data_IF_023384098026
#
_entry.id   IF_023384098026
#
_cell.length_a   1.000
_cell.length_b   1.000
_cell.length_c   1.000
_cell.angle_alpha   90.00
_cell.angle_beta   90.00
_cell.angle_gamma   90.00
#
_symmetry.space_group_name_H-M   'P 1'
#
loop_
_entity.id
_entity.type
_entity.pdbx_description
1 polymer ?
#
# COMPACT_ATOMS: atom_id res chain seq x y z
N UNK A 1 -13.07 3.44 -23.34
CA UNK A 1 -14.10 4.13 -21.72
C UNK A 1 -14.05 5.60 -22.24
N UNK A 2 -15.17 5.77 -22.59
CA UNK A 2 -15.31 7.06 -23.50
C UNK A 2 -16.09 7.98 -22.81
N UNK A 3 -16.57 7.91 -21.77
CA UNK A 3 -17.38 9.05 -20.83
C UNK A 3 -17.00 9.24 -20.01
N UNK A 4 -16.33 10.68 -19.42
CA UNK A 4 -15.84 11.25 -18.00
C UNK A 4 -16.68 11.56 -17.24
N UNK A 5 -16.81 11.37 -15.66
CA UNK A 5 -17.51 11.16 -14.97
C UNK A 5 -17.79 12.91 -14.81
N UNK A 6 -19.23 13.52 -14.32
CA UNK A 6 -18.90 14.93 -14.28
C UNK A 6 -18.68 15.27 -12.95
N UNK A 7 -18.49 14.40 -12.06
CA UNK A 7 -17.97 14.85 -10.54
C UNK A 7 -16.33 14.46 -10.31
N UNK A 8 -15.93 13.30 -10.46
CA UNK A 8 -14.56 13.01 -10.24
C UNK A 8 -13.73 12.51 -11.40
N UNK A 9 -14.19 13.04 -12.65
CA UNK A 9 -13.67 12.62 -14.35
C UNK A 9 -13.23 11.53 -14.30
N UNK A 10 -13.28 10.45 -13.51
CA UNK A 10 -13.03 8.79 -14.21
C UNK A 10 -13.74 8.64 -15.41
N UNK A 11 -13.04 7.73 -16.16
CA UNK A 11 -13.13 7.42 -17.15
C UNK A 11 -14.13 6.43 -17.40
N UNK A 12 -15.38 6.12 -18.18
CA UNK A 12 -16.11 4.86 -17.81
C UNK A 12 -17.03 4.50 -19.15
N UNK A 13 -17.31 3.10 -19.06
CA UNK A 13 -17.98 2.42 -20.15
C UNK A 13 -19.36 3.26 -20.33
N UNK A 14 -19.36 2.67 -21.70
CA UNK A 14 -20.96 3.42 -21.94
C UNK A 14 -22.07 3.19 -21.10
N UNK A 15 -22.33 1.63 -21.36
CA UNK A 15 -23.17 1.65 -19.95
C UNK A 15 -23.04 1.33 -18.48
N UNK A 16 -22.22 2.01 -18.26
CA UNK A 16 -22.00 1.95 -16.65
C UNK A 16 -23.17 2.64 -16.08
N UNK A 17 -23.22 2.81 -14.89
CA UNK A 17 -24.15 3.16 -13.98
C UNK A 17 -23.70 4.80 -13.40
N UNK A 18 -23.98 5.77 -13.43
CA UNK A 18 -23.49 6.81 -12.90
C UNK A 18 -23.15 6.77 -11.83
N UNK A 19 -23.55 5.90 -10.48
CA UNK A 19 -22.94 5.65 -9.39
C UNK A 19 -21.64 4.72 -9.45
N UNK A 20 -20.87 4.10 -10.38
CA UNK A 20 -19.89 3.10 -10.36
C UNK A 20 -18.54 3.92 -9.83
N UNK A 21 -18.35 5.35 -9.89
CA UNK A 21 -17.43 5.49 -10.19
C UNK A 21 -16.88 6.51 -8.47
N UNK A 22 -18.14 7.35 -7.99
CA UNK A 22 -17.71 7.93 -6.98
C UNK A 22 -19.46 7.98 -5.96
N UNK A 23 -20.29 7.03 -6.28
CA UNK A 23 -22.09 7.03 -6.09
C UNK A 23 -22.40 8.38 -6.28
N UNK A 24 -22.36 9.02 -8.10
CA UNK A 24 -23.47 10.01 -8.41
C UNK A 24 -22.74 11.18 -7.59
N UNK A 25 -21.71 11.61 -7.20
CA UNK A 25 -20.56 12.49 -6.63
C UNK A 25 -20.62 12.54 -4.91
N UNK A 26 -21.19 11.46 -4.47
CA UNK A 26 -21.01 11.54 -3.29
C UNK A 26 -19.75 11.18 -1.89
N UNK A 27 -18.56 10.55 -3.29
CA UNK A 27 -17.78 9.89 -2.80
C UNK A 27 -16.70 10.76 -3.04
N UNK A 28 -15.85 11.71 -2.71
CA UNK A 28 -14.84 12.18 -3.16
C UNK A 28 -13.15 11.69 -2.40
N UNK A 29 -12.62 10.80 -3.00
CA UNK A 29 -11.17 10.44 -2.98
C UNK A 29 -10.02 11.74 -2.85
N UNK A 30 -9.27 11.91 -1.60
CA UNK A 30 -8.02 12.55 -1.66
C UNK A 30 -7.43 12.10 -3.18
N UNK A 31 -6.79 13.51 -3.81
CA UNK A 31 -6.18 13.30 -4.61
C UNK A 31 -4.96 13.05 -3.96
N UNK A 32 -4.16 11.79 -5.12
CA UNK A 32 -2.16 11.91 -4.51
C UNK A 32 -1.54 12.63 -4.79
N UNK A 33 -1.83 13.55 -5.42
CA UNK A 33 -0.51 15.17 -5.63
C UNK A 33 0.07 14.64 -6.82
N UNK A 34 0.74 15.41 -6.99
CA UNK A 34 1.60 15.43 -7.85
C UNK A 34 3.20 13.85 -7.85
N UNK A 35 3.41 13.56 -8.67
CA UNK A 35 4.66 12.66 -7.93
C UNK A 35 6.17 13.40 -7.68
N UNK A 36 6.78 13.72 -6.73
CA UNK A 36 7.77 14.19 -6.44
C UNK A 36 9.03 13.19 -7.21
N UNK A 37 10.13 13.92 -7.16
CA UNK A 37 11.65 13.52 -8.09
C UNK A 37 12.05 12.29 -6.78
N UNK A 38 12.24 11.11 -7.85
CA UNK A 38 12.49 10.82 -8.86
C UNK A 38 11.39 9.86 -9.45
N UNK A 39 10.44 9.84 -9.02
CA UNK A 39 9.08 9.34 -9.94
C UNK A 39 8.57 10.18 -10.64
N UNK A 40 8.37 11.67 -10.90
CA UNK A 40 8.55 12.20 -11.54
C UNK A 40 8.80 11.91 -13.05
N UNK A 41 9.94 12.14 -13.07
CA UNK A 41 10.57 12.02 -14.24
C UNK A 41 10.62 10.60 -14.62
N UNK A 42 10.33 9.53 -14.09
CA UNK A 42 10.29 8.10 -14.42
C UNK A 42 8.87 7.96 -14.81
N UNK A 43 8.05 8.59 -14.89
CA UNK A 43 6.70 8.55 -15.54
C UNK A 43 6.28 9.48 -16.16
N UNK A 44 7.44 10.51 -16.35
CA UNK A 44 7.24 11.31 -17.71
C UNK A 44 8.13 10.09 -19.22
N UNK A 45 7.23 9.80 -20.04
CA UNK A 45 7.56 8.82 -21.11
C UNK A 45 8.44 9.16 -21.84
N UNK A 46 9.45 10.64 -21.47
CA UNK A 46 10.43 11.41 -22.17
C UNK A 46 11.76 10.72 -22.20
N UNK A 47 12.67 10.46 -21.59
CA UNK A 47 13.92 9.96 -21.57
C UNK A 47 14.03 8.14 -21.81
N UNK A 48 14.98 7.95 -22.27
CA UNK A 48 15.12 6.27 -22.19
C UNK A 48 15.29 5.72 -21.03
N UNK A 49 15.51 5.99 -20.01
CA UNK A 49 15.45 5.65 -18.49
C UNK A 49 13.77 5.54 -18.18
N UNK A 50 13.16 6.55 -18.37
CA UNK A 50 11.87 6.82 -17.90
C UNK A 50 11.07 5.36 -18.81
N UNK A 51 11.35 5.37 -20.50
CA UNK A 51 11.30 4.56 -20.86
C UNK A 51 10.77 2.89 -20.36
N UNK A 52 12.61 2.63 -20.15
CA UNK A 52 12.62 1.19 -20.13
C UNK A 52 11.95 0.99 -18.47
N UNK A 53 11.67 2.23 -17.42
CA UNK A 53 11.13 1.92 -16.11
C UNK A 53 9.66 1.69 -16.29
N UNK A 54 9.03 2.73 -17.21
CA UNK A 54 7.83 2.68 -17.65
C UNK A 54 6.79 0.98 -18.55
N UNK A 55 7.71 0.28 -19.14
CA UNK A 55 8.18 -0.58 -19.73
C UNK A 55 7.85 -2.02 -18.71
N UNK A 56 8.17 -1.71 -17.27
CA UNK A 56 8.57 -2.83 -16.31
C UNK A 56 8.19 -2.18 -15.29
N UNK A 57 7.24 -1.20 -15.17
CA UNK A 57 6.71 -0.48 -14.31
C UNK A 57 5.82 -1.41 -13.22
N UNK A 58 5.55 -2.67 -13.45
CA UNK A 58 4.82 -3.44 -12.58
C UNK A 58 5.99 -4.03 -11.80
N UNK A 59 7.01 -4.85 -12.68
CA UNK A 59 8.15 -5.38 -12.14
C UNK A 59 8.88 -4.51 -11.09
N UNK A 60 8.82 -3.50 -11.02
CA UNK A 60 9.59 -1.92 -10.02
C UNK A 60 8.47 -2.15 -8.98
N UNK A 61 7.54 -1.92 -9.23
CA UNK A 61 5.77 -2.24 -8.14
C UNK A 61 6.07 -3.71 -6.64
N UNK A 62 6.23 -4.60 -8.03
CA UNK A 62 6.43 -5.71 -6.94
C UNK A 62 8.03 -5.67 -6.24
N UNK A 63 8.87 -4.81 -6.73
CA UNK A 63 10.24 -5.19 -5.99
C UNK A 63 10.36 -4.34 -4.36
N UNK A 64 8.57 -3.44 -4.30
CA UNK A 64 8.12 -2.56 -3.28
C UNK A 64 7.43 -3.09 -2.66
N UNK A 65 6.74 -3.97 -2.83
CA UNK A 65 5.43 -4.75 -2.52
C UNK A 65 5.87 -4.86 -1.17
N UNK A 66 5.25 -4.28 0.08
CA UNK A 66 4.97 -4.78 1.43
C UNK A 66 3.70 -5.70 2.36
N UNK A 67 3.06 -6.41 1.15
CA UNK A 67 2.25 -7.37 1.18
C UNK A 67 2.44 -8.19 -0.20
N UNK A 68 2.08 -9.37 -0.11
CA UNK A 68 1.67 -10.60 -0.92
C UNK A 68 0.36 -10.99 -1.38
N UNK A 69 -0.07 -11.79 -2.19
CA UNK A 69 -1.01 -11.96 -2.76
C UNK A 69 -0.85 -13.50 -2.08
N UNK A 70 -2.37 -13.17 -1.39
CA UNK A 70 -2.60 -14.75 -0.89
C UNK A 70 -3.75 -14.80 -2.23
N UNK A 71 -4.21 -16.48 -2.16
CA UNK A 71 -4.78 -17.13 -3.36
C UNK A 71 -5.71 -18.68 -2.03
N UNK A 72 -6.83 -18.64 -2.05
CA UNK A 72 -7.61 -19.59 -1.59
C UNK A 72 -7.29 -20.90 -2.57
N UNK A 73 -6.91 -20.64 -3.60
CA UNK A 73 -6.77 -21.80 -4.37
C UNK A 73 -6.15 -22.00 -5.38
N UNK A 74 -5.12 -21.97 -5.77
CA UNK A 74 -4.24 -21.90 -7.41
C UNK A 74 -4.55 -23.39 -7.97
N UNK A 75 -5.39 -22.76 -9.17
CA UNK A 75 -5.51 -23.82 -10.39
C UNK A 75 -4.28 -24.09 -10.95
N UNK A 76 -4.12 -25.11 -11.16
CA UNK A 76 -3.13 -25.83 -12.49
C UNK A 76 -3.84 -26.58 -13.62
N UNK A 77 -4.38 -25.54 -15.13
CA UNK A 77 -4.76 -26.16 -15.75
C UNK A 77 -3.76 -26.48 -16.60
N UNK A 78 -3.95 -28.16 -17.00
CA UNK A 78 -3.35 -28.74 -18.30
C UNK A 78 -3.71 -28.53 -19.55
N UNK A 79 -1.77 -27.95 -19.96
CA UNK A 79 -1.90 -27.28 -21.25
C UNK A 79 -2.75 -26.06 -21.81
N UNK A 80 -2.90 -25.08 -20.23
CA UNK A 80 -2.86 -23.82 -20.85
C UNK A 80 -2.25 -23.31 -19.66
N UNK A 81 -1.20 -22.38 -20.38
CA UNK A 81 -0.20 -21.30 -19.52
C UNK A 81 -0.57 -20.07 -19.70
N UNK A 82 -1.18 -19.77 -18.49
CA UNK A 82 -1.46 -18.12 -17.85
C UNK A 82 -0.25 -18.11 -16.78
N UNK A 83 -0.09 -17.00 -16.40
CA UNK A 83 0.70 -17.33 -15.75
C UNK A 83 0.13 -17.08 -14.51
N UNK A 84 -0.70 -17.45 -13.92
CA UNK A 84 -1.63 -17.94 -12.90
C UNK A 84 -3.18 -18.36 -13.00
N UNK A 85 -3.93 -18.73 -12.57
CA UNK A 85 -5.27 -19.25 -12.24
C UNK A 85 -5.54 -19.09 -10.99
N UNK A 86 -6.54 -18.42 -10.83
CA UNK A 86 -7.28 -18.31 -9.05
C UNK A 86 -8.68 -18.47 -9.08
N UNK A 87 -9.21 -18.88 -8.29
CA UNK A 87 -10.59 -19.40 -7.62
C UNK A 87 -10.57 -18.51 -6.76
N UNK A 88 -11.78 -17.66 -6.19
CA UNK A 88 -11.77 -17.03 -5.29
C UNK A 88 -11.52 -15.60 -4.91
N UNK A 89 -11.32 -15.29 -3.79
CA UNK A 89 -11.36 -13.72 -3.45
C UNK A 89 -9.04 -13.35 -3.48
N UNK A 90 -9.05 -12.62 -4.34
CA UNK A 90 -7.71 -12.05 -3.39
C UNK A 90 -7.30 -11.17 -2.89
N UNK A 91 -6.95 -11.97 -1.62
CA UNK A 91 -6.62 -10.95 -0.48
C UNK A 91 -4.29 -10.58 -0.63
N UNK A 92 -4.41 -9.50 0.53
CA UNK A 92 -3.33 -9.32 0.92
C UNK A 92 -2.76 -9.55 1.87
N UNK A 93 -1.78 -10.77 2.17
CA UNK A 93 -1.65 -11.01 2.88
C UNK A 93 0.36 -10.05 3.17
N UNK A 94 0.41 -10.31 4.90
CA UNK A 94 1.35 -9.72 5.48
C UNK A 94 2.18 -10.62 6.48
N UNK A 95 3.51 -10.55 5.97
CA UNK A 95 4.35 -11.37 6.68
C UNK A 95 5.09 -10.79 8.20
N UNK A 96 5.83 -11.33 8.94
CA UNK A 96 6.36 -11.56 10.11
C UNK A 96 7.59 -10.28 10.14
N UNK A 97 7.84 -9.54 10.79
CA UNK A 97 8.68 -8.49 10.89
C UNK A 97 9.93 -8.80 10.61
N UNK A 98 10.05 -9.93 11.11
CA UNK A 98 11.83 -10.75 10.95
C UNK A 98 11.50 -12.32 9.84
N UNK A 99 12.49 -12.49 9.11
CA UNK A 99 12.29 -13.78 8.71
C UNK A 99 12.65 -14.97 9.45
N UNK A 100 11.97 -16.12 9.25
CA UNK A 100 12.06 -17.20 9.59
C UNK A 100 13.61 -17.49 10.40
N UNK A 101 13.63 -18.50 11.10
CA UNK A 101 15.27 -18.92 10.99
C UNK A 101 15.68 -19.84 9.64
N UNK A 102 16.98 -19.20 9.15
CA UNK A 102 17.88 -19.52 8.04
C UNK A 102 16.85 -19.35 6.54
N UNK A 103 15.71 -18.65 6.45
CA UNK A 103 15.40 -17.66 5.24
C UNK A 103 16.48 -16.14 5.03
N UNK A 104 16.21 -15.77 4.23
CA UNK A 104 16.21 -15.23 3.53
C UNK A 104 15.43 -14.08 3.54
N UNK A 105 15.71 -12.48 3.52
CA UNK A 105 14.29 -11.15 4.08
C UNK A 105 13.83 -11.06 2.61
N UNK A 106 12.55 -11.15 2.69
CA UNK A 106 11.52 -11.16 1.83
C UNK A 106 10.52 -10.43 2.12
N UNK A 107 9.85 -9.19 0.70
CA UNK A 107 9.03 -8.36 1.19
C UNK A 107 9.07 -6.77 2.04
N UNK A 108 8.24 -6.84 2.73
CA UNK A 108 8.65 -5.99 3.67
C UNK A 108 9.78 -5.82 5.00
N UNK A 109 10.24 -7.15 4.65
CA UNK A 109 11.59 -7.29 5.58
C UNK A 109 12.95 -6.74 4.75
N UNK A 110 12.48 -6.89 3.65
CA UNK A 110 13.68 -5.76 2.54
C UNK A 110 13.81 -4.98 2.98
N UNK A 111 12.67 -3.66 3.76
CA UNK A 111 13.01 -2.39 4.67
C UNK A 111 13.92 -2.20 5.20
N UNK A 112 14.47 -3.00 6.06
CA UNK A 112 14.93 -2.77 7.40
C UNK A 112 15.98 -4.05 7.99
N UNK A 113 15.94 -5.09 6.81
CA UNK A 113 16.95 -6.36 7.47
C UNK A 113 18.53 -6.10 6.73
N UNK A 114 18.79 -5.26 5.92
CA UNK A 114 19.84 -4.30 5.71
C UNK A 114 20.32 -3.46 5.59
N UNK A 115 21.54 -2.98 5.21
CA UNK A 115 21.56 -1.63 4.57
C UNK A 115 21.45 -1.63 3.18
N UNK A 116 21.04 -0.10 2.52
CA UNK A 116 20.61 0.65 1.78
C UNK A 116 20.96 -0.40 0.25
N UNK A 117 22.48 -0.74 0.33
CA UNK A 117 22.92 -1.26 -0.62
C UNK A 117 22.26 -2.50 -0.85
N UNK A 118 22.58 -3.52 0.18
CA UNK A 118 22.21 -4.83 -0.03
C UNK A 118 20.90 -4.90 0.30
N UNK A 119 19.98 -4.33 0.84
CA UNK A 119 18.26 -3.90 0.32
C UNK A 119 17.57 -3.82 -1.21
N UNK A 120 18.41 -3.28 -1.85
CA UNK A 120 18.65 -3.00 -3.16
C UNK A 120 18.91 -4.30 -4.23
N UNK A 121 20.16 -4.54 -3.83
CA UNK A 121 20.66 -5.85 -4.09
C UNK A 121 19.55 -7.15 -4.47
N UNK A 122 19.03 -6.97 -3.21
CA UNK A 122 17.89 -8.31 -3.06
C UNK A 122 17.05 -8.23 -3.21
N UNK A 123 16.30 -6.54 -3.91
CA UNK A 123 14.72 -6.29 -4.68
C UNK A 123 15.55 -6.81 -6.30
N UNK A 124 16.83 -6.54 -6.85
CA UNK A 124 17.09 -7.11 -8.02
C UNK A 124 17.16 -8.69 -7.96
N UNK A 125 17.68 -9.10 -7.30
CA UNK A 125 18.00 -10.69 -7.31
C UNK A 125 16.52 -11.64 -7.15
N UNK A 126 15.67 -10.53 -6.65
CA UNK A 126 14.39 -11.33 -6.03
C UNK A 126 13.44 -11.34 -7.94
N UNK A 127 13.57 -10.22 -7.78
CA UNK A 127 12.84 -9.70 -9.24
C UNK A 127 14.02 -9.51 -10.38
N UNK A 128 13.77 -10.16 -11.72
CA UNK A 128 14.96 -10.26 -12.83
C UNK A 128 14.40 -8.74 -13.07
N UNK A 129 15.21 -8.45 -14.28
CA UNK A 129 15.36 -7.46 -15.37
C UNK A 129 14.80 -6.04 -15.18
N UNK A 130 14.99 -5.65 -13.77
CA UNK A 130 14.97 -4.42 -13.46
C UNK A 130 16.35 -3.60 -13.37
N UNK A 131 16.52 -2.91 -13.21
CA UNK A 131 17.69 -1.59 -13.30
C UNK A 131 18.22 -1.25 -12.06
N UNK A 132 19.44 -1.83 -11.68
CA UNK A 132 19.68 -1.09 -10.11
C UNK A 132 19.88 0.25 -9.46
N UNK A 133 20.06 0.92 -10.64
CA UNK A 133 19.97 2.96 -10.37
C UNK A 133 18.81 3.09 -9.84
N UNK A 134 18.10 2.71 -11.06
CA UNK A 134 16.69 2.98 -10.83
C UNK A 134 15.59 2.44 -9.69
N UNK A 135 16.40 1.54 -9.05
CA UNK A 135 15.77 0.74 -8.03
C UNK A 135 16.37 1.28 -6.75
N UNK A 136 17.38 1.87 -6.86
CA UNK A 136 18.33 2.73 -5.76
C UNK A 136 17.61 3.74 -5.48
N UNK A 137 17.02 4.70 -6.17
CA UNK A 137 16.87 5.85 -6.41
C UNK A 137 15.54 5.76 -6.44
N UNK A 138 14.27 4.94 -6.62
CA UNK A 138 13.19 4.91 -5.90
C UNK A 138 13.22 4.19 -4.26
N UNK A 139 13.93 3.95 -3.95
CA UNK A 139 13.99 3.29 -2.67
C UNK A 139 14.78 4.44 -1.78
N UNK A 140 15.48 5.25 -1.94
CA UNK A 140 15.28 6.21 -1.02
C UNK A 140 14.58 6.66 -1.32
N UNK A 141 14.24 7.34 -2.19
CA UNK A 141 12.71 8.08 -2.21
C UNK A 141 11.71 7.52 -1.03
N UNK A 142 11.40 6.24 -1.39
CA UNK A 142 10.47 5.26 -0.22
C UNK A 142 10.90 5.49 1.01
N UNK A 143 12.57 5.51 1.37
CA UNK A 143 12.87 5.42 2.67
C UNK A 143 12.55 6.88 3.06
N UNK A 144 12.71 8.17 2.22
CA UNK A 144 12.77 9.31 2.85
C UNK A 144 11.13 9.89 2.87
N UNK A 145 9.86 9.02 2.10
CA UNK A 145 8.81 10.12 1.90
C UNK A 145 7.78 9.08 2.51
N UNK A 146 7.44 7.72 2.53
CA UNK A 146 6.78 6.81 2.77
C UNK A 146 6.82 6.63 4.03
N UNK A 147 5.38 6.91 4.62
CA UNK A 147 4.86 7.05 5.79
C UNK A 147 4.80 5.46 6.84
N UNK A 148 4.36 4.85 5.40
CA UNK A 148 4.72 3.38 6.10
C UNK A 148 5.85 2.64 6.51
N UNK A 149 6.66 2.77 5.21
CA UNK A 149 7.96 2.79 5.28
C UNK A 149 8.94 2.87 7.11
N UNK A 150 8.45 4.27 7.19
CA UNK A 150 8.89 5.04 8.15
C UNK A 150 8.66 4.36 9.59
N UNK A 151 7.02 4.36 9.52
CA UNK A 151 6.24 3.86 10.71
C UNK A 151 6.93 1.94 10.97
N UNK A 152 7.18 1.55 10.12
CA UNK A 152 7.85 0.21 10.15
C UNK A 152 8.95 0.35 10.96
N UNK A 153 9.59 1.40 10.21
CA UNK A 153 11.36 1.00 11.11
C UNK A 153 11.10 1.32 12.47
N UNK A 154 10.44 2.83 12.51
CA UNK A 154 10.64 3.37 13.94
C UNK A 154 9.90 2.24 15.20
N UNK A 155 8.85 1.25 14.39
CA UNK A 155 8.33 -0.03 15.23
C UNK A 155 9.41 -0.77 15.17
N UNK A 156 10.13 -1.22 14.78
CA UNK A 156 11.52 -2.25 15.09
C UNK A 156 12.70 -1.60 16.17
N UNK A 157 13.12 -0.15 15.74
CA UNK A 157 14.29 0.41 16.23
C UNK A 157 13.05 0.37 17.86
N UNK A 158 12.02 0.48 17.99
CA UNK A 158 11.46 0.63 19.35
C UNK A 158 10.97 -0.77 20.27
N UNK A 159 11.38 -1.92 19.16
CA UNK A 159 10.60 -3.45 19.28
C UNK A 159 10.99 -4.10 20.71
N UNK A 160 10.41 -4.26 21.84
CA UNK A 160 11.44 -4.77 23.33
C UNK A 160 11.55 -6.18 22.62
N UNK A 161 12.45 -6.89 23.07
CA UNK A 161 13.46 -8.27 23.06
C UNK A 161 12.05 -9.31 23.55
N UNK A 162 10.68 -8.93 24.01
CA UNK A 162 9.71 -10.46 24.08
C UNK A 162 8.23 -10.20 23.41
N UNK A 163 8.00 -10.61 22.81
CA UNK A 163 6.51 -10.94 22.03
C UNK A 163 5.66 -9.69 21.94
N UNK A 164 6.20 -8.56 21.30
CA UNK A 164 5.29 -7.71 20.80
C UNK A 164 4.64 -7.67 19.81
N UNK A 165 3.65 -6.75 19.95
CA UNK A 165 3.41 -6.74 18.36
C UNK A 165 2.96 -5.40 17.70
N UNK A 166 3.02 -5.27 16.70
CA UNK A 166 2.89 -3.81 15.96
C UNK A 166 1.80 -3.78 15.64
N UNK A 167 0.33 -3.04 15.72
CA UNK A 167 -0.37 -2.84 15.78
C UNK A 167 -0.78 -1.45 14.87
N UNK A 168 -1.03 -1.56 13.19
CA UNK A 168 -1.47 -0.77 12.61
C UNK A 168 -3.26 -0.81 12.55
N UNK A 169 -3.39 0.43 12.56
CA UNK A 169 -4.77 0.63 13.30
C UNK A 169 -5.92 0.95 12.28
N UNK A 170 -6.77 0.63 11.65
CA UNK A 170 -7.56 0.71 10.62
C UNK A 170 -8.66 1.81 10.82
N UNK A 171 -9.26 2.28 11.72
CA UNK A 171 -9.72 3.78 12.47
C UNK A 171 -9.16 4.43 12.68
N UNK A 172 -8.12 4.15 13.51
CA UNK A 172 -7.75 4.95 14.73
C UNK A 172 -7.05 7.16 14.02
N UNK A 173 -7.25 7.83 14.64
CA UNK A 173 -7.36 9.09 14.29
C UNK A 173 -6.25 9.43 15.67
N UNK A 174 -5.34 10.81 15.65
CA UNK A 174 -4.89 11.02 16.49
C UNK A 174 -5.61 11.63 17.85
N UNK A 175 -5.66 11.16 18.86
CA UNK A 175 -6.69 12.21 19.98
C UNK A 175 -6.06 13.15 20.39
N UNK A 176 -6.97 14.23 20.05
CA UNK A 176 -7.15 15.68 20.61
C UNK A 176 -7.59 16.34 19.40
N UNK A 177 -7.75 15.61 18.09
CA UNK A 177 -7.70 16.27 16.74
C UNK A 177 -8.99 16.23 16.66
N UNK A 178 -10.02 17.18 15.72
CA UNK A 178 -11.10 17.08 15.04
C UNK A 178 -11.15 16.07 14.48
N UNK A 179 -12.13 15.52 13.38
CA UNK A 179 -12.41 14.36 12.67
C UNK A 179 -12.68 15.32 11.48
N UNK A 180 -12.47 17.05 11.08
CA UNK A 180 -12.33 17.58 9.62
C UNK A 180 -10.76 18.45 9.42
N UNK A 181 -9.86 17.90 9.92
CA UNK A 181 -8.59 18.38 9.88
C UNK A 181 -7.89 17.82 8.87
N UNK A 182 -7.48 17.86 7.53
CA UNK A 182 -6.54 17.26 6.64
C UNK A 182 -4.96 17.48 7.42
N UNK A 183 -4.55 16.70 8.01
CA UNK A 183 -3.36 15.98 8.37
C UNK A 183 -2.90 15.17 8.27
N UNK A 184 -1.87 14.90 7.37
CA UNK A 184 -1.02 13.58 6.89
C UNK A 184 -0.31 13.32 8.15
N UNK A 185 -0.44 11.96 8.40
CA UNK A 185 -0.28 11.33 10.26
C UNK A 185 1.21 11.72 9.82
N UNK A 186 1.36 11.94 11.24
CA UNK A 186 2.75 12.06 11.54
C UNK A 186 3.11 10.66 12.34
N UNK A 187 4.88 10.52 11.97
CA UNK A 187 5.64 9.20 12.25
C UNK A 187 5.14 8.76 13.73
N UNK A 188 4.96 7.35 14.01
CA UNK A 188 3.72 6.77 15.17
C UNK A 188 2.59 7.24 15.89
N UNK A 189 1.82 7.83 14.98
CA UNK A 189 0.82 7.81 15.06
C UNK A 189 -0.15 6.52 14.05
N UNK A 190 0.59 6.20 13.46
CA UNK A 190 -0.16 5.10 12.73
C UNK A 190 -0.02 3.58 13.34
N UNK A 191 1.29 3.74 13.88
CA UNK A 191 1.07 1.92 14.58
C UNK A 191 1.36 2.26 15.83
N UNK A 192 1.14 1.33 16.78
CA UNK A 192 1.16 1.38 18.02
C UNK A 192 2.06 -0.20 18.30
N UNK A 193 2.76 0.35 19.17
CA UNK A 193 3.75 -1.30 19.95
C UNK A 193 2.61 -1.48 20.63
N UNK A 194 1.84 -2.90 21.10
CA UNK A 194 0.98 -3.01 22.29
C UNK A 194 1.81 -4.88 22.53
N UNK A 195 1.51 -4.62 24.27
CA UNK A 195 1.58 -6.21 25.03
C UNK A 195 0.37 -6.49 24.81
N UNK A 196 -0.53 -8.03 24.02
CA UNK A 196 -1.58 -8.16 24.23
C UNK A 196 -2.79 -8.56 23.05
N UNK A 197 -3.75 -8.77 23.26
CA UNK A 197 -4.46 -8.86 21.90
C UNK A 197 -5.13 -7.88 21.94
N UNK A 198 -5.36 -6.57 22.09
CA UNK A 198 -5.89 -5.51 21.98
C UNK A 198 -6.24 -4.83 20.55
N UNK A 199 -6.87 -5.51 19.69
CA UNK A 199 -6.37 -4.64 18.37
C UNK A 199 -7.95 -5.27 17.83
N UNK A 200 -8.40 -4.20 16.59
CA UNK A 200 -9.64 -4.86 15.56
C UNK A 200 -9.53 -5.89 14.63
N UNK A 201 -10.44 -6.45 14.09
CA UNK A 201 -10.30 -7.16 12.63
C UNK A 201 -9.71 -6.92 11.53
N UNK A 202 -9.91 -5.37 11.59
CA UNK A 202 -9.39 -4.60 10.29
C UNK A 202 -8.50 -4.14 10.75
N UNK A 203 -7.62 -4.45 11.91
CA UNK A 203 -6.28 -3.91 12.13
C UNK A 203 -5.34 -4.59 11.18
N UNK A 204 -3.93 -4.40 11.01
CA UNK A 204 -2.76 -5.31 10.92
C UNK A 204 -2.11 -5.25 11.66
N UNK A 205 -1.60 -6.72 11.90
CA UNK A 205 -0.90 -6.81 13.64
C UNK A 205 0.09 -7.82 13.30
N UNK A 206 1.03 -6.62 12.89
CA UNK A 206 3.19 -7.09 12.46
C UNK A 206 3.21 -8.05 14.00
N UNK A 207 3.88 -9.25 13.98
CA UNK A 207 4.58 -10.20 14.86
C UNK A 207 6.17 -10.12 14.81
N UNK A 208 6.60 -9.86 15.54
CA UNK A 208 8.39 -10.43 15.26
C UNK A 208 8.61 -11.51 14.49
N UNK A 209 8.61 -12.85 15.21
CA UNK A 209 8.70 -14.00 14.35
C UNK A 209 7.39 -15.05 14.31
N UNK A 210 6.73 -15.46 13.39
CA UNK A 210 5.47 -15.63 13.47
C UNK A 210 5.43 -16.77 11.91
N UNK A 211 5.45 -17.96 11.62
CA UNK A 211 5.26 -18.62 10.59
C UNK A 211 4.02 -18.34 9.93
N UNK A 212 2.66 -18.02 10.57
CA UNK A 212 1.63 -17.47 9.65
C UNK A 212 1.82 -16.62 9.35
N UNK A 213 0.97 -15.92 7.85
CA UNK A 213 0.86 -14.92 7.34
C UNK A 213 -0.41 -14.72 7.56
N UNK A 214 -0.34 -13.02 7.79
CA UNK A 214 -1.71 -12.70 8.13
C UNK A 214 -2.35 -11.99 6.95
N UNK A 215 -3.82 -11.79 6.89
CA UNK A 215 -4.52 -11.22 5.73
C UNK A 215 -4.95 -10.18 6.44
N UNK A 216 -4.60 -9.12 5.47
CA UNK A 216 -5.06 -7.32 5.53
C UNK A 216 -6.28 -7.13 5.21
N UNK A 217 -7.23 -6.49 5.88
CA UNK A 217 -8.51 -6.31 5.08
C UNK A 217 -8.51 -5.14 4.47
N UNK A 218 -9.26 -5.73 2.92
CA UNK A 218 -9.44 -5.11 1.86
C UNK A 218 -9.92 -3.72 2.10
N UNK A 219 -10.64 -3.66 3.07
CA UNK A 219 -11.01 -2.37 4.01
C UNK A 219 -10.22 -1.27 4.90
N UNK A 220 -9.32 -1.79 4.83
CA UNK A 220 -8.22 -0.80 5.83
C UNK A 220 -7.58 0.00 4.96
N UNK A 221 -7.33 1.27 5.47
CA UNK A 221 -6.76 2.66 4.60
C UNK A 221 -5.73 2.58 3.98
N UNK A 222 -5.11 1.78 4.13
CA UNK A 222 -3.70 1.23 3.81
C UNK A 222 -3.47 -0.04 3.01
N UNK A 223 -4.48 -0.54 2.78
CA UNK A 223 -4.23 -1.75 1.66
C UNK A 223 -3.80 -1.84 0.50
N UNK A 224 -4.11 -0.64 -0.51
CA UNK A 224 -3.48 0.06 -1.76
C UNK A 224 -1.93 0.18 -1.40
N UNK A 225 -2.30 0.86 -0.33
CA UNK A 225 -0.77 1.17 -0.56
C UNK A 225 0.17 0.41 -0.10
N UNK A 226 0.06 -0.72 0.77
CA UNK A 226 1.04 -1.93 1.17
C UNK A 226 1.11 -2.45 -0.23
N UNK A 227 0.82 -2.38 -1.27
CA UNK A 227 0.46 -3.43 -2.70
C UNK A 227 0.92 -2.51 -3.83
N UNK A 228 0.55 -1.99 -3.65
CA UNK A 228 1.09 -0.42 -4.89
C UNK A 228 2.07 0.59 -4.17
N UNK A 229 3.18 0.67 -3.87
CA UNK A 229 4.12 1.91 -2.90
C UNK A 229 4.00 2.55 -4.37
N UNK A 230 4.35 2.24 -5.21
CA UNK A 230 4.66 3.39 -6.57
C UNK A 230 3.66 4.48 -6.67
N UNK A 231 2.17 3.80 -6.54
CA UNK A 231 1.50 5.03 -6.46
C UNK A 231 0.88 5.30 -5.31
N UNK A 232 1.28 4.51 -4.54
CA UNK A 232 1.09 5.48 -2.94
C UNK A 232 2.45 5.69 -2.37
N UNK A 233 2.86 6.42 -3.32
CA UNK A 233 4.46 6.53 -2.80
C UNK A 233 4.92 7.15 -1.55
N UNK A 234 4.11 8.30 -1.07
CA UNK A 234 3.60 8.65 0.53
C UNK A 234 3.27 7.26 1.32
N UNK A 235 2.80 6.89 1.14
CA UNK A 235 1.99 5.83 1.87
C UNK A 235 0.49 6.58 2.07
N UNK A 236 0.07 7.26 1.05
CA UNK A 236 -1.28 8.05 1.46
C UNK A 236 -2.23 6.37 1.76
N UNK A 237 -3.32 7.36 1.93
CA UNK A 237 -4.41 6.54 2.41
C UNK A 237 -5.30 6.00 1.00
N UNK A 238 -5.74 4.93 1.13
CA UNK A 238 -6.99 4.72 -0.60
C UNK A 238 -8.32 4.60 -0.12
N UNK A 239 -9.24 3.61 -0.38
CA UNK A 239 -10.42 3.70 0.13
C UNK A 239 -10.50 2.92 1.66
N UNK A 240 -11.53 3.85 2.50
CA UNK A 240 -12.16 3.02 3.44
C UNK A 240 -13.20 2.81 3.67
N UNK A 241 -13.98 2.82 4.96
CA UNK A 241 -15.33 3.03 5.71
C UNK A 241 -15.77 4.17 6.32
N UNK A 242 -14.33 5.13 6.70
CA UNK A 242 -14.26 6.34 7.59
C UNK A 242 -14.42 7.82 6.38
N UNK A 243 -14.39 7.64 5.39
CA UNK A 243 -14.44 8.16 4.08
C UNK A 243 -16.00 9.30 4.66
N UNK A 244 -16.09 10.27 4.65
CA UNK A 244 -17.08 11.28 4.91
C UNK A 244 -17.91 10.80 3.63
N UNK A 245 -19.08 10.85 3.68
CA UNK A 245 -19.66 11.67 2.05
C UNK A 245 -20.33 13.05 2.26
N UNK A 246 -20.74 13.40 0.56
CA UNK A 246 -20.01 14.91 0.26
C UNK A 246 -21.58 14.81 -0.47
N UNK A 247 -22.17 15.87 -0.22
CA UNK A 247 -23.50 16.69 -1.16
C UNK A 247 -22.34 16.65 -2.84
N UNK A 248 -23.08 15.92 -3.48
CA UNK A 248 -22.36 16.49 -4.97
C UNK A 248 -22.73 17.69 -5.15
N UNK A 249 -23.56 18.97 -4.75
CA UNK A 249 -23.33 19.96 -5.43
C UNK A 249 -22.76 21.22 -4.12
N UNK A 250 -23.48 20.57 -2.55
CA UNK A 250 -22.33 21.65 -2.39
C UNK A 250 -21.14 21.24 -1.90
N UNK A 251 -20.34 20.16 -2.10
CA UNK A 251 -19.29 20.02 -1.92
C UNK A 251 -19.13 19.80 -1.14
N UNK A 252 -20.08 20.02 0.60
CA UNK A 252 -19.61 19.76 2.32
C UNK A 252 -20.16 18.53 2.24
N UNK A 253 -19.16 17.76 3.61
CA UNK A 253 -19.53 16.99 4.09
C UNK A 253 -20.91 16.46 4.58
N UNK A 254 -21.54 15.68 4.31
CA UNK A 254 -22.87 15.21 5.05
C UNK A 254 -22.72 14.32 6.64
N UNK A 255 -23.37 15.52 7.30
CA UNK A 255 -23.20 14.89 8.83
C UNK A 255 -23.48 13.42 9.18
N UNK A 256 -22.44 12.48 9.04
CA UNK A 256 -23.35 11.28 10.07
C UNK A 256 -23.09 10.12 8.87
N UNK A 257 -22.96 10.48 7.55
CA UNK A 257 -22.87 9.64 6.59
C UNK A 257 -21.56 9.39 6.31
N UNK A 258 -20.84 8.09 6.13
CA UNK A 258 -19.84 7.64 5.87
C UNK A 258 -19.78 6.37 4.57
N UNK A 259 -19.09 6.32 3.97
CA UNK A 259 -19.18 4.93 2.81
C UNK A 259 -19.68 3.81 3.18
#
# INVERSE_FOLDING_TARGET
MDKACRFCSALKWKDETACMCCSNGKVSLPLLGEPEEPLKTLFLYDANESRRFLNRIRKYNSCFQMTFFGVDREIIMPGFSPTFTVQGQIYHRIGSLFPAENEQHKFLQVYFMGDEEIEVDRRCQFIQGVERDTMFKIQRFLHERNILVKTFKTALENLPEEDYKVVIHADWTPRGEHEWRYNAPLINEIAAVISGDQFSSRDIVLRARVDMLQRVADTHKFYDALQYPLIYCKGQEGYHFQIPLINPVTKEPTPNKKV
#
